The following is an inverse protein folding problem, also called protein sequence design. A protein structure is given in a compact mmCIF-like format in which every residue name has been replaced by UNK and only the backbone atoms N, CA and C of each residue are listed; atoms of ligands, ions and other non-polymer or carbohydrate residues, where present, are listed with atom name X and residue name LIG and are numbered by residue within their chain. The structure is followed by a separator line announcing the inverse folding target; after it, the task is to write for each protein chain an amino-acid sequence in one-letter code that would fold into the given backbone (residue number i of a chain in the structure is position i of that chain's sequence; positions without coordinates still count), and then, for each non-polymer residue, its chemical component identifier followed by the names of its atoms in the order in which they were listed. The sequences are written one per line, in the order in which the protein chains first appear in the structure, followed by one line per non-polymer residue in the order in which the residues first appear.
data_IF_356775248188
#
_entry.id   IF_356775248188
#
_cell.length_a   1.000
_cell.length_b   1.000
_cell.length_c   1.000
_cell.angle_alpha   90.00
_cell.angle_beta   90.00
_cell.angle_gamma   90.00
#
_symmetry.space_group_name_H-M   'P 1'
#
loop_
_entity.id
_entity.type
_entity.pdbx_description
1 polymer ?
#
# COMPACT_ATOMS: atom_id res chain seq x y z
N UNK A 1 -30.47 18.71 35.13
CA UNK A 1 -29.60 18.61 33.65
C UNK A 1 -28.82 19.37 33.63
N UNK A 2 -27.71 18.80 32.97
CA UNK A 2 -26.45 19.15 31.83
C UNK A 2 -25.25 18.20 31.73
N UNK A 3 -25.73 17.04 31.13
CA UNK A 3 -24.12 16.00 30.98
C UNK A 3 -23.70 16.50 29.49
N UNK A 4 -23.73 17.42 29.24
CA UNK A 4 -23.04 18.01 27.82
C UNK A 4 -21.69 17.93 28.09
N UNK A 5 -20.91 17.11 27.92
CA UNK A 5 -20.03 16.58 27.94
C UNK A 5 -18.88 17.90 27.73
N UNK A 6 -17.20 18.25 27.81
CA UNK A 6 -16.55 18.97 27.59
C UNK A 6 -15.98 18.70 26.21
N UNK A 7 -16.67 18.33 25.59
CA UNK A 7 -16.00 18.65 23.58
C UNK A 7 -15.20 19.74 23.44
N UNK A 8 -14.06 19.38 23.28
CA UNK A 8 -13.16 20.56 22.57
C UNK A 8 -12.99 20.15 20.78
N UNK A 9 -13.44 21.38 20.26
CA UNK A 9 -13.75 21.13 19.17
C UNK A 9 -12.30 21.01 18.18
N UNK A 10 -11.71 21.45 18.68
CA UNK A 10 -10.14 21.67 18.18
C UNK A 10 -9.28 19.88 18.09
N UNK A 11 -9.98 19.36 19.31
CA UNK A 11 -9.42 18.10 19.59
C UNK A 11 -9.98 17.11 18.58
N UNK A 12 -11.56 17.24 18.38
CA UNK A 12 -12.35 16.72 17.29
C UNK A 12 -11.85 16.53 16.03
N UNK A 13 -11.69 18.04 15.50
CA UNK A 13 -11.12 18.26 14.29
C UNK A 13 -9.53 17.26 14.15
N UNK A 14 -8.22 17.61 15.00
CA UNK A 14 -7.22 16.55 14.97
C UNK A 14 -7.54 15.56 15.07
N UNK A 15 -8.71 14.96 15.66
CA UNK A 15 -9.24 13.14 15.95
C UNK A 15 -9.12 12.81 14.30
N UNK A 16 -9.88 13.45 13.46
CA UNK A 16 -10.51 13.29 12.26
C UNK A 16 -9.02 13.46 11.50
N UNK A 17 -8.48 14.20 11.11
CA UNK A 17 -7.10 14.34 10.47
C UNK A 17 -6.37 12.77 10.51
N UNK A 18 -5.81 12.86 12.38
CA UNK A 18 -5.12 11.18 12.14
C UNK A 18 -5.93 10.07 11.99
N UNK A 19 -7.63 10.01 12.45
CA UNK A 19 -7.96 9.01 11.20
C UNK A 19 -8.04 8.97 9.84
N UNK A 20 -7.72 10.12 8.96
CA UNK A 20 -8.16 10.25 7.80
C UNK A 20 -6.45 9.35 7.13
N UNK A 21 -5.35 9.87 8.06
CA UNK A 21 -3.51 9.44 7.91
C UNK A 21 -4.02 8.26 8.46
N UNK A 22 -4.55 7.31 9.27
CA UNK A 22 -4.74 6.00 9.70
C UNK A 22 -5.12 5.33 8.32
N UNK A 23 -6.49 5.76 7.61
CA UNK A 23 -7.43 5.34 6.92
C UNK A 23 -6.18 5.39 5.42
N UNK A 24 -5.80 5.82 5.54
CA UNK A 24 -4.66 6.15 4.41
C UNK A 24 -3.81 5.07 4.20
N UNK A 25 -2.76 5.04 5.21
CA UNK A 25 -1.76 4.04 5.60
C UNK A 25 -2.02 2.81 5.39
N UNK A 26 -3.25 2.26 5.69
CA UNK A 26 -4.20 1.17 6.09
C UNK A 26 -4.48 0.94 4.38
N UNK A 27 -5.08 1.53 3.47
CA UNK A 27 -5.05 1.67 2.16
C UNK A 27 -4.02 0.81 1.34
N UNK A 28 -2.75 1.80 1.50
CA UNK A 28 -1.41 2.00 1.20
C UNK A 28 -0.83 0.43 1.47
N UNK A 29 -0.95 0.20 2.73
CA UNK A 29 -0.58 -1.25 3.14
C UNK A 29 -1.37 -1.98 2.49
N UNK A 30 -2.85 -2.37 2.43
CA UNK A 30 -3.78 -3.52 1.74
C UNK A 30 -3.32 -3.06 0.12
N UNK A 31 -3.06 -2.39 -0.64
CA UNK A 31 -2.43 -2.44 -2.16
C UNK A 31 -1.08 -2.79 -1.86
N UNK A 32 0.06 -2.67 -1.31
CA UNK A 32 1.41 -3.10 -0.80
C UNK A 32 1.18 -4.57 -0.81
N UNK A 33 0.19 -5.06 -0.07
CA UNK A 33 -0.07 -6.63 0.09
C UNK A 33 -0.64 -7.64 -1.18
N UNK A 34 -1.60 -6.58 -1.84
CA UNK A 34 -2.24 -7.12 -3.28
C UNK A 34 -1.18 -6.98 -4.09
N UNK A 35 -0.05 -6.24 -3.83
CA UNK A 35 0.60 -6.77 -5.17
C UNK A 35 1.51 -7.52 -4.88
N UNK A 36 2.17 -7.59 -3.90
CA UNK A 36 3.13 -8.95 -3.49
C UNK A 36 2.49 -9.96 -3.68
N UNK A 37 0.85 -10.38 -3.61
CA UNK A 37 -0.03 -11.75 -3.61
C UNK A 37 0.30 -11.83 -4.96
N UNK A 38 -0.05 -10.60 -6.21
CA UNK A 38 -0.16 -11.22 -7.27
C UNK A 38 1.52 -11.47 -7.91
N UNK A 39 2.67 -10.78 -7.33
CA UNK A 39 4.07 -10.83 -8.21
C UNK A 39 3.92 -12.22 -7.22
N UNK A 40 3.63 -12.70 -6.24
CA UNK A 40 4.30 -14.39 -5.45
C UNK A 40 3.64 -15.60 -6.52
N UNK A 41 2.09 -15.17 -6.87
CA UNK A 41 1.38 -16.02 -7.82
C UNK A 41 1.97 -15.99 -8.83
N UNK A 42 2.35 -14.97 -9.58
CA UNK A 42 3.10 -15.28 -10.77
C UNK A 42 4.82 -15.52 -11.06
N UNK A 43 5.40 -15.58 -10.03
CA UNK A 43 6.52 -16.37 -9.44
C UNK A 43 6.18 -17.71 -9.48
N UNK A 44 5.12 -18.30 -8.62
CA UNK A 44 5.26 -19.86 -8.00
C UNK A 44 4.93 -20.50 -9.57
N UNK A 45 3.40 -19.90 -10.64
CA UNK A 45 3.61 -19.99 -11.79
C UNK A 45 4.97 -20.09 -12.77
N UNK A 46 5.76 -19.64 -13.01
CA UNK A 46 7.08 -19.46 -13.33
C UNK A 46 8.16 -20.50 -12.84
N UNK A 47 8.09 -20.70 -11.74
CA UNK A 47 8.76 -21.56 -11.00
C UNK A 47 8.37 -23.40 -10.91
N UNK A 48 7.37 -23.28 -11.25
CA UNK A 48 6.67 -24.48 -12.01
C UNK A 48 7.19 -24.84 -12.91
N UNK A 49 7.02 -23.68 -14.00
CA UNK A 49 7.77 -24.16 -15.55
C UNK A 49 9.54 -23.85 -15.44
N UNK A 50 9.77 -23.18 -14.94
CA UNK A 50 11.15 -23.14 -14.93
C UNK A 50 12.09 -22.70 -13.76
N UNK A 51 12.57 -23.62 -12.99
CA UNK A 51 13.11 -23.03 -11.45
C UNK A 51 13.68 -22.09 -11.22
N UNK A 52 13.45 -21.25 -10.69
CA UNK A 52 14.19 -19.85 -10.93
C UNK A 52 14.95 -19.63 -9.22
N UNK A 53 15.11 -18.52 -9.01
CA UNK A 53 15.77 -17.72 -7.68
C UNK A 53 15.00 -17.50 -6.94
N UNK A 54 15.01 -17.74 -5.61
CA UNK A 54 13.42 -17.49 -4.56
C UNK A 54 12.75 -15.88 -4.53
N UNK A 55 11.98 -16.08 -4.58
CA UNK A 55 10.96 -14.82 -4.38
C UNK A 55 11.10 -13.91 -3.35
N UNK A 56 12.17 -12.86 -3.42
CA UNK A 56 12.19 -11.75 -2.78
C UNK A 56 11.21 -10.54 -2.58
N UNK A 57 9.79 -10.26 -1.49
CA UNK A 57 9.11 -9.16 -1.99
C UNK A 57 9.68 -7.88 -1.87
N UNK A 58 10.85 -7.61 -1.38
CA UNK A 58 11.76 -6.14 -1.93
C UNK A 58 12.17 -6.03 -3.03
N UNK A 59 12.38 -6.80 -3.93
CA UNK A 59 12.45 -6.76 -5.36
C UNK A 59 11.14 -6.19 -5.93
N UNK A 60 10.06 -6.64 -5.88
CA UNK A 60 8.71 -6.03 -6.23
C UNK A 60 7.87 -5.18 -5.77
N UNK A 61 8.24 -4.99 -4.95
CA UNK A 61 7.27 -3.72 -3.88
C UNK A 61 7.61 -2.75 -3.65
N UNK A 62 7.66 -1.61 -4.07
CA UNK A 62 8.17 -0.58 -3.88
C UNK A 62 7.50 0.48 -3.48
N UNK A 63 7.84 1.37 -2.09
CA UNK A 63 6.96 2.44 -1.68
C UNK A 63 7.69 3.57 -1.27
N UNK A 64 7.01 4.46 -1.86
CA UNK A 64 7.50 5.80 -2.27
C UNK A 64 6.75 7.20 -1.33
N UNK A 65 7.47 8.29 -1.12
CA UNK A 65 6.78 8.71 -0.58
C UNK A 65 6.58 9.88 -1.01
N UNK A 66 5.67 10.73 -0.85
CA UNK A 66 5.05 12.09 -2.20
C UNK A 66 4.37 12.90 -0.46
N UNK A 67 5.17 14.67 -0.31
CA UNK A 67 4.30 15.23 0.45
C UNK A 67 4.31 14.76 2.28
N UNK A 68 5.10 13.31 2.52
CA UNK A 68 4.92 12.99 3.73
C UNK A 68 4.07 12.01 4.04
N UNK A 69 3.73 11.52 2.60
CA UNK A 69 2.69 10.02 2.27
C UNK A 69 3.12 8.97 1.22
N UNK A 70 3.12 7.95 2.31
CA UNK A 70 3.23 6.78 1.48
C UNK A 70 2.74 6.23 0.12
N UNK A 71 2.94 5.82 -0.53
CA UNK A 71 2.38 5.54 -1.61
C UNK A 71 2.75 3.90 -2.45
N UNK A 72 2.07 3.52 -3.13
CA UNK A 72 2.68 2.39 -3.48
C UNK A 72 2.91 2.71 -5.17
N UNK A 73 4.58 2.47 -5.52
CA UNK A 73 4.82 2.93 -6.65
C UNK A 73 4.66 1.77 -8.08
N UNK A 74 3.77 2.08 -8.47
CA UNK A 74 3.80 0.81 -9.40
C UNK A 74 4.52 1.05 -11.00
N UNK A 75 5.25 2.15 -11.27
CA UNK A 75 6.15 2.41 -12.25
C UNK A 75 6.49 1.57 -12.85
N UNK A 76 7.22 0.38 -12.10
CA UNK A 76 7.99 -0.58 -13.10
C UNK A 76 6.99 -1.56 -13.54
N UNK A 77 5.72 -1.80 -13.15
CA UNK A 77 4.46 -2.84 -13.71
C UNK A 77 3.75 -1.90 -14.84
N UNK A 78 3.62 -0.39 -15.04
CA UNK A 78 3.32 0.03 -16.50
C UNK A 78 3.98 -0.23 -17.78
N UNK A 79 5.47 0.10 -17.60
CA UNK A 79 6.44 -0.16 -18.75
C UNK A 79 6.80 -1.80 -18.80
N UNK A 80 6.45 -2.87 -17.78
CA UNK A 80 6.65 -4.24 -18.07
C UNK A 80 5.02 -4.86 -19.30
N UNK A 81 3.83 -3.84 -18.79
CA UNK A 81 2.65 -4.38 -19.83
C UNK A 81 2.71 -3.77 -20.77
N UNK A 82 3.14 -2.48 -21.11
CA UNK A 82 3.50 -1.66 -22.33
C UNK A 82 4.87 -2.23 -23.37
N UNK A 83 5.51 -3.09 -23.03
CA UNK A 83 6.63 -3.84 -23.98
C UNK A 83 6.22 -4.75 -24.43
N UNK A 84 5.03 -5.71 -23.94
CA UNK A 84 4.09 -7.09 -23.91
C UNK A 84 3.31 -6.75 -25.05
N UNK A 85 2.81 -5.56 -25.50
CA UNK A 85 1.55 -5.32 -26.78
C UNK A 85 2.42 -4.98 -27.51
#
# INVERSE_FOLDING_TARGET
MNSISRFNPQLHAWWHVICAVNGYVVIVCVEAMRLLSIKYQQHQVKNAKSPEQPFKPEDHLHIAVYLGLPYVDYYKEKQTNEAKK
#
